data_IF_886832230711
#
_entry.id   IF_886832230711
#
_cell.length_a   1.000
_cell.length_b   1.000
_cell.length_c   1.000
_cell.angle_alpha   90.00
_cell.angle_beta   90.00
_cell.angle_gamma   90.00
#
_symmetry.space_group_name_H-M   'P 1'
#
loop_
_entity.id
_entity.type
_entity.pdbx_description
1 polymer ?
#
# COMPACT_ATOMS: atom_id res chain seq x y z
N UNK A 1 -10.02 10.20 -9.87
CA UNK A 1 -9.36 9.17 -9.22
C UNK A 1 -8.12 8.75 -9.97
N UNK A 2 -6.99 9.02 -8.90
CA UNK A 2 -5.88 8.90 -9.89
C UNK A 2 -5.56 7.17 -10.10
N UNK A 3 -4.82 7.51 -10.65
CA UNK A 3 -4.09 5.88 -11.78
C UNK A 3 -3.22 5.81 -10.39
N UNK A 4 -2.98 4.08 -10.46
CA UNK A 4 -2.28 3.38 -9.52
C UNK A 4 -1.28 2.44 -10.49
N UNK A 5 -0.03 2.31 -9.59
CA UNK A 5 1.12 1.64 -10.27
C UNK A 5 1.28 0.52 -9.11
N UNK A 6 2.28 -0.31 -9.23
CA UNK A 6 2.74 -1.26 -8.18
C UNK A 6 4.16 -1.58 -8.65
N UNK A 7 4.97 -1.76 -7.38
CA UNK A 7 6.61 -1.78 -7.72
C UNK A 7 6.54 -2.78 -7.99
N UNK A 8 7.64 -3.43 -8.30
CA UNK A 8 8.11 -4.84 -8.36
C UNK A 8 8.30 -5.54 -7.41
N UNK A 9 8.62 -4.87 -6.00
CA UNK A 9 8.90 -5.30 -4.69
C UNK A 9 7.43 -5.91 -4.18
N UNK A 10 6.39 -4.72 -4.39
CA UNK A 10 5.16 -4.67 -4.45
C UNK A 10 4.77 -5.93 -4.71
N UNK A 11 4.25 -6.43 -6.05
CA UNK A 11 3.98 -7.24 -6.95
C UNK A 11 4.40 -8.67 -5.90
N UNK A 12 5.71 -8.91 -5.50
CA UNK A 12 6.37 -9.75 -5.37
C UNK A 12 5.84 -10.16 -3.81
N UNK A 13 5.81 -9.32 -2.91
CA UNK A 13 4.37 -9.17 -1.53
C UNK A 13 3.62 -9.75 -1.67
N UNK A 14 2.63 -8.85 -3.07
CA UNK A 14 1.30 -9.55 -3.17
C UNK A 14 1.18 -10.64 -2.81
N UNK A 15 2.03 -11.24 -4.21
CA UNK A 15 2.68 -12.47 -4.35
C UNK A 15 2.33 -13.81 -3.58
N UNK A 16 3.11 -13.23 -2.55
CA UNK A 16 3.59 -14.23 -1.17
C UNK A 16 2.19 -14.33 -0.57
N UNK A 17 2.01 -13.09 -0.28
CA UNK A 17 0.40 -12.76 0.40
C UNK A 17 -0.19 -13.87 -0.21
N UNK A 18 -0.86 -13.33 -1.22
CA UNK A 18 -1.71 -14.13 -1.64
C UNK A 18 -2.01 -16.05 -1.47
N UNK A 19 -1.10 -16.41 -1.68
CA UNK A 19 -0.89 -17.78 -1.37
C UNK A 19 -1.05 -18.53 -0.17
N UNK A 20 -0.78 -17.66 1.06
CA UNK A 20 -1.30 -18.08 1.78
C UNK A 20 -2.64 -16.46 2.97
N UNK A 21 -3.28 -16.43 2.37
CA UNK A 21 -4.07 -15.33 2.70
C UNK A 21 -5.97 -15.95 2.66
N UNK A 22 -6.21 -15.48 3.90
CA UNK A 22 -8.00 -16.25 3.64
C UNK A 22 -8.21 -15.06 2.79
N UNK A 23 -9.38 -15.66 2.35
CA UNK A 23 -10.60 -14.65 1.23
C UNK A 23 -10.71 -13.54 2.59
N UNK A 24 -10.87 -13.32 3.52
CA UNK A 24 -11.64 -11.85 3.96
C UNK A 24 -10.42 -11.12 4.32
N UNK A 25 -9.06 -11.86 4.44
CA UNK A 25 -7.59 -11.06 4.52
C UNK A 25 -7.34 -10.28 2.92
N UNK A 26 -7.50 -10.98 1.50
CA UNK A 26 -7.16 -10.55 0.54
C UNK A 26 -8.18 -9.80 0.03
N UNK A 27 -9.60 -9.63 0.54
CA UNK A 27 -10.33 -8.80 0.55
C UNK A 27 -9.93 -7.44 1.28
N UNK A 28 -9.73 -7.40 2.39
CA UNK A 28 -9.38 -6.24 3.26
C UNK A 28 -7.93 -5.86 2.92
N UNK A 29 -7.27 -6.27 1.94
CA UNK A 29 -5.83 -5.76 1.29
C UNK A 29 -6.69 -5.01 0.06
N UNK A 30 -7.66 -5.47 -0.65
CA UNK A 30 -8.04 -4.98 -1.86
C UNK A 30 -8.97 -4.06 -1.67
N UNK A 31 -9.55 -3.30 -0.21
CA UNK A 31 -10.28 -2.37 -0.10
C UNK A 31 -9.46 -0.97 0.51
N UNK A 32 -8.15 -1.76 0.93
CA UNK A 32 -7.15 -0.63 1.48
C UNK A 32 -6.59 0.02 0.45
N UNK A 33 -6.33 -1.15 -0.52
CA UNK A 33 -5.58 -0.11 -1.98
C UNK A 33 -6.52 0.41 -2.78
N UNK A 34 -7.69 0.14 -2.63
CA UNK A 34 -9.11 1.61 -3.58
C UNK A 34 -8.98 2.12 -2.67
N UNK A 35 -8.55 1.95 -1.11
CA UNK A 35 -9.23 3.92 -0.68
C UNK A 35 -8.10 4.37 -1.01
N UNK A 36 -6.78 3.84 -0.79
CA UNK A 36 -5.70 5.18 -1.05
C UNK A 36 -5.74 5.26 -2.38
N UNK A 37 -5.79 4.51 -3.46
CA UNK A 37 -6.15 5.22 -4.72
C UNK A 37 -6.96 6.34 -5.21
N UNK A 38 -8.30 6.05 -4.42
CA UNK A 38 -9.33 6.79 -4.19
C UNK A 38 -8.98 7.88 -3.74
N UNK A 39 -8.29 7.86 -2.60
CA UNK A 39 -7.59 9.63 -1.86
C UNK A 39 -6.20 9.29 -1.40
N UNK A 40 -5.45 9.80 -1.85
CA UNK A 40 -3.69 9.10 -1.44
C UNK A 40 -3.81 10.38 -0.35
N UNK A 41 -4.07 11.36 0.06
CA UNK A 41 -4.49 12.20 1.42
C UNK A 41 -5.29 11.36 2.00
N UNK A 42 -5.53 10.30 2.32
CA UNK A 42 -6.52 9.76 3.25
C UNK A 42 -5.85 9.85 4.94
N UNK A 43 -6.80 9.92 5.87
CA UNK A 43 -6.71 10.43 6.84
C UNK A 43 -6.04 8.89 7.43
N UNK A 44 -5.31 9.27 8.06
CA UNK A 44 -4.36 8.02 9.08
C UNK A 44 -2.69 7.94 8.45
N UNK A 45 -2.47 8.75 7.28
CA UNK A 45 -1.53 7.82 6.48
C UNK A 45 -0.37 8.63 7.79
N UNK A 46 1.17 8.25 7.47
CA UNK A 46 1.89 8.80 8.37
C UNK A 46 3.31 9.13 7.16
N UNK A 47 4.26 10.32 7.07
CA UNK A 47 4.81 10.37 6.36
C UNK A 47 6.24 9.11 6.59
N UNK A 48 6.71 8.74 5.50
CA UNK A 48 7.57 7.67 5.76
C UNK A 48 9.05 8.27 5.76
N UNK A 49 10.54 8.01 6.56
CA UNK A 49 11.55 8.67 6.12
C UNK A 49 12.30 7.86 6.14
N UNK A 50 11.65 6.65 4.66
CA UNK A 50 12.99 5.73 4.33
C UNK A 50 13.54 6.38 3.32
N UNK A 51 13.00 7.48 2.35
CA UNK A 51 13.97 8.40 1.43
C UNK A 51 13.55 9.67 1.31
N UNK A 52 14.25 10.28 1.92
CA UNK A 52 13.74 11.63 1.96
C UNK A 52 13.70 12.45 0.73
N UNK A 53 14.63 12.24 -0.52
CA UNK A 53 14.56 12.63 -1.59
C UNK A 53 13.46 11.88 -2.68
N UNK A 54 12.98 10.91 -1.75
CA UNK A 54 11.31 10.22 -2.36
C UNK A 54 10.29 10.20 -1.31
N UNK A 55 9.95 11.27 -1.09
CA UNK A 55 8.53 11.47 -0.01
C UNK A 55 8.01 9.98 -0.01
N UNK A 56 7.21 9.51 0.62
CA UNK A 56 6.42 8.41 0.67
C UNK A 56 6.01 8.19 2.09
N UNK A 57 4.73 7.41 2.32
CA UNK A 57 3.47 7.44 3.28
C UNK A 57 4.23 5.75 3.68
N UNK A 58 3.01 5.89 4.64
CA UNK A 58 2.73 4.72 5.67
C UNK A 58 1.21 4.38 5.83
N UNK A 59 0.37 3.40 5.55
CA UNK A 59 -1.54 3.98 5.88
C UNK A 59 -1.33 1.74 6.55
N UNK A 60 -1.74 2.20 7.95
CA UNK A 60 -1.99 1.11 8.92
C UNK A 60 -3.67 1.06 8.86
N UNK A 61 -4.04 -0.56 8.44
CA UNK A 61 -5.64 -1.00 8.51
C UNK A 61 -5.66 -2.08 9.35
N UNK A 62 -5.86 -2.44 10.71
CA UNK A 62 -5.51 -3.51 11.16
C UNK A 62 -4.43 -4.04 10.94
N UNK A 63 -4.08 -5.28 10.64
CA UNK A 63 -3.03 -6.08 10.36
C UNK A 63 -2.11 -5.36 9.60
N UNK A 64 -2.46 -4.73 8.64
CA UNK A 64 -2.21 -4.58 7.20
C UNK A 64 -1.74 -3.24 7.35
N UNK A 65 -0.06 -2.83 6.60
CA UNK A 65 0.27 -1.66 6.81
C UNK A 65 1.37 -1.62 5.15
N UNK A 66 0.61 -0.55 4.49
CA UNK A 66 1.12 -0.34 3.19
C UNK A 66 1.95 1.20 3.28
N UNK A 67 2.84 0.90 2.13
CA UNK A 67 3.96 2.05 1.96
C UNK A 67 3.49 2.11 0.83
N UNK A 68 3.92 3.32 0.49
CA UNK A 68 3.24 4.05 -0.82
C UNK A 68 3.67 5.36 -1.35
N UNK A 69 3.73 5.78 -2.42
CA UNK A 69 4.41 7.20 -2.85
C UNK A 69 3.31 7.90 -3.55
N UNK A 70 3.42 9.18 -3.85
CA UNK A 70 2.72 9.84 -5.43
C UNK A 70 3.21 10.72 -5.52
N UNK A 71 4.15 10.22 -7.03
CA UNK A 71 5.04 10.97 -7.34
C UNK A 71 4.15 11.83 -8.33
N UNK A 72 3.23 11.98 -8.20
CA UNK A 72 2.53 13.24 -8.80
C UNK A 72 1.20 13.36 -8.63
N UNK A 73 0.04 14.35 -8.42
CA UNK A 73 -1.04 14.29 -7.75
C UNK A 73 -1.94 13.46 -8.92
N UNK A 74 -1.60 12.51 -9.81
CA UNK A 74 -2.59 11.92 -10.62
C UNK A 74 -2.28 10.66 -10.36
N UNK A 75 -0.87 9.93 -9.79
CA UNK A 75 -0.25 8.55 -9.80
C UNK A 75 0.05 8.08 -8.49
N UNK A 76 -0.47 7.10 -7.78
CA UNK A 76 0.02 6.51 -6.68
C UNK A 76 0.65 5.26 -6.82
N UNK A 77 1.70 5.20 -6.13
CA UNK A 77 2.76 3.86 -7.02
C UNK A 77 2.77 3.27 -4.98
N UNK A 78 2.32 1.89 -5.13
CA UNK A 78 2.43 0.92 -3.77
C UNK A 78 3.65 0.53 -4.42
N UNK A 79 4.52 0.71 -3.01
CA UNK A 79 5.95 0.33 -3.10
C UNK A 79 6.24 -1.12 -1.92
N UNK A 80 5.28 -1.17 -0.90
CA UNK A 80 5.28 -2.58 -0.26
C UNK A 80 4.40 -2.40 0.70
N UNK A 81 3.92 -4.17 0.69
CA UNK A 81 3.00 -4.52 1.59
C UNK A 81 3.45 -4.92 2.85
N UNK A 82 3.41 -4.87 4.35
CA UNK A 82 3.65 -5.71 5.75
C UNK A 82 2.39 -6.36 5.94
N UNK A 83 2.43 -7.45 6.15
CA UNK A 83 1.22 -8.22 7.18
C UNK A 83 2.23 -9.13 8.21
N UNK A 84 1.99 -9.59 9.08
CA UNK A 84 2.05 -10.47 9.97
C UNK A 84 2.72 -11.99 9.35
N UNK A 85 3.44 -12.66 9.46
CA UNK A 85 3.91 -13.65 9.26
C UNK A 85 3.95 -14.05 10.31
N UNK A 86 3.25 -15.35 10.12
CA UNK A 86 2.96 -16.35 11.67
C UNK A 86 3.62 -17.44 11.54
#
# INVERSE_FOLDING_TARGET
MAEYRFSRRFLEELSAFEKSASPRDLKAVDEILAAIASDPDLPGRVSSFYDPASPSYLYRSGKFLIHFRVPNSDIVEFLNLFWPKV
#
